data_IF_938514840186
#
_entry.id   IF_938514840186
#
_cell.length_a   1.000
_cell.length_b   1.000
_cell.length_c   1.000
_cell.angle_alpha   90.00
_cell.angle_beta   90.00
_cell.angle_gamma   90.00
#
_symmetry.space_group_name_H-M   'P 1'
#
loop_
_entity.id
_entity.type
_entity.pdbx_description
1 polymer ?
#
# COMPACT_ATOMS: atom_id res chain seq x y z
N UNK A 1 -6.07 8.55 -19.44
CA UNK A 1 -5.47 8.12 -17.52
C UNK A 1 -5.88 6.43 -17.81
N UNK A 2 -4.34 6.22 -17.73
CA UNK A 2 -4.09 4.49 -17.89
C UNK A 2 -3.82 4.30 -16.61
N UNK A 3 -5.08 3.62 -16.06
CA UNK A 3 -4.76 3.11 -14.50
C UNK A 3 -3.94 2.79 -13.94
N UNK A 4 -2.97 1.56 -14.59
CA UNK A 4 -1.91 1.24 -14.54
C UNK A 4 -0.47 1.68 -13.99
N UNK A 5 -0.89 2.86 -15.31
CA UNK A 5 0.11 4.00 -14.65
C UNK A 5 0.50 4.70 -13.54
N UNK A 6 -1.00 5.22 -13.22
CA UNK A 6 -1.79 5.82 -11.78
C UNK A 6 -0.75 4.88 -10.64
N UNK A 7 -1.71 3.60 -10.80
CA UNK A 7 -0.98 2.78 -9.87
C UNK A 7 0.63 2.38 -9.85
N UNK A 8 1.17 2.32 -10.48
CA UNK A 8 2.86 2.17 -10.92
C UNK A 8 3.16 3.51 -9.82
N UNK A 9 2.60 4.73 -9.98
CA UNK A 9 2.85 5.46 -9.53
C UNK A 9 3.05 6.03 -8.45
N UNK A 10 1.52 5.56 -7.92
CA UNK A 10 1.36 5.40 -6.35
C UNK A 10 1.98 4.67 -5.75
N UNK A 11 2.62 3.35 -6.26
CA UNK A 11 3.40 2.46 -5.16
C UNK A 11 4.72 2.82 -4.75
N UNK A 12 5.46 3.56 -6.57
CA UNK A 12 6.53 3.74 -6.31
C UNK A 12 6.82 5.20 -5.17
N UNK A 13 5.86 6.16 -5.21
CA UNK A 13 5.31 6.99 -4.52
C UNK A 13 5.04 6.50 -2.71
N UNK A 14 4.73 5.44 -2.66
CA UNK A 14 4.36 5.15 -0.96
C UNK A 14 3.11 5.18 -0.74
N UNK A 15 2.12 5.78 -1.78
CA UNK A 15 0.88 6.63 -1.47
C UNK A 15 -0.21 5.94 -1.52
N UNK A 16 -0.28 5.27 -0.21
CA UNK A 16 -1.25 4.44 0.40
C UNK A 16 -2.68 4.56 -0.04
N UNK A 17 -3.19 5.79 0.24
CA UNK A 17 -4.59 6.65 -0.08
C UNK A 17 -4.40 6.72 -1.39
N UNK A 18 -3.86 7.22 -2.29
CA UNK A 18 -3.82 6.90 -3.84
C UNK A 18 -4.21 5.29 -4.40
N UNK A 19 -3.23 4.46 -3.63
CA UNK A 19 -3.31 3.12 -3.77
C UNK A 19 -4.72 2.29 -3.20
N UNK A 20 -5.25 2.89 -2.37
CA UNK A 20 -6.39 2.40 -1.82
C UNK A 20 -7.92 2.91 -2.94
N UNK A 21 -7.81 3.91 -3.38
CA UNK A 21 -8.16 4.74 -4.48
C UNK A 21 -8.49 3.98 -5.83
N UNK A 22 -7.14 3.70 -6.09
CA UNK A 22 -7.12 2.88 -7.27
C UNK A 22 -7.47 1.78 -7.65
N UNK A 23 -7.41 0.89 -6.30
CA UNK A 23 -8.31 -0.50 -5.96
C UNK A 23 -9.84 -0.45 -5.88
N UNK A 24 -9.75 0.87 -4.95
CA UNK A 24 -12.01 0.47 -5.32
C UNK A 24 -12.04 1.20 -6.39
N UNK A 25 -11.36 2.21 -7.42
CA UNK A 25 -12.03 2.76 -8.44
C UNK A 25 -11.17 1.56 -10.01
N UNK A 26 -10.80 0.40 -9.50
CA UNK A 26 -10.52 -0.88 -10.44
C UNK A 26 -11.04 -0.35 -11.70
N UNK A 27 -10.54 -0.76 -13.03
CA UNK A 27 -11.29 -0.72 -14.11
C UNK A 27 -11.73 -1.61 -14.64
N UNK A 28 -13.10 -1.49 -15.30
CA UNK A 28 -13.88 -2.85 -15.45
C UNK A 28 -13.27 -3.75 -16.98
N UNK A 29 -12.17 -3.28 -17.20
CA UNK A 29 -11.42 -3.66 -18.75
C UNK A 29 -10.28 -3.63 -18.45
N UNK A 30 -9.20 -4.59 -18.38
CA UNK A 30 -7.58 -4.15 -18.51
C UNK A 30 -7.48 -5.46 -19.44
N UNK A 31 -6.59 -5.24 -20.37
CA UNK A 31 -6.04 -6.55 -21.29
C UNK A 31 -5.67 -7.78 -20.48
N UNK A 32 -5.14 -8.34 -21.05
CA UNK A 32 -4.67 -9.34 -20.37
C UNK A 32 -3.37 -9.49 -19.99
N UNK A 33 -2.90 -8.51 -20.93
CA UNK A 33 -1.25 -8.30 -20.60
C UNK A 33 -1.27 -7.18 -19.44
N UNK A 34 -2.21 -6.41 -19.04
CA UNK A 34 -2.45 -6.01 -18.08
C UNK A 34 -2.35 -6.54 -16.73
N UNK A 35 -3.42 -7.55 -17.12
CA UNK A 35 -4.05 -7.93 -15.89
C UNK A 35 -2.65 -9.20 -14.95
N UNK A 36 -1.79 -9.26 -15.88
CA UNK A 36 -0.70 -9.75 -15.36
C UNK A 36 0.38 -8.68 -14.92
N UNK A 37 0.51 -8.12 -15.24
CA UNK A 37 0.97 -6.62 -14.35
C UNK A 37 0.71 -6.27 -13.23
N UNK A 38 -0.70 -6.44 -13.22
CA UNK A 38 -1.81 -5.97 -11.83
C UNK A 38 -1.41 -7.10 -10.60
N UNK A 39 -1.44 -8.31 -11.45
CA UNK A 39 -1.43 -9.18 -10.13
C UNK A 39 0.23 -9.00 -9.68
N UNK A 40 1.44 -8.81 -10.37
CA UNK A 40 2.55 -8.70 -9.60
C UNK A 40 2.37 -6.94 -8.76
N UNK A 41 1.94 -6.20 -9.48
CA UNK A 41 2.17 -4.66 -8.34
C UNK A 41 1.19 -4.63 -6.86
N UNK A 42 -0.11 -5.86 -7.36
CA UNK A 42 -0.95 -5.78 -6.39
C UNK A 42 -0.18 -6.74 -5.29
N UNK A 43 0.95 -7.86 -5.59
CA UNK A 43 1.56 -8.18 -4.32
C UNK A 43 2.73 -7.37 -3.85
N UNK A 44 3.12 -6.24 -4.56
CA UNK A 44 3.92 -5.17 -3.65
C UNK A 44 3.38 -4.36 -3.48
N UNK A 45 1.85 -4.08 -3.73
CA UNK A 45 1.36 -3.11 -2.62
C UNK A 45 0.77 -3.83 -1.30
N UNK A 46 0.55 -5.08 -1.57
CA UNK A 46 -0.02 -6.11 -0.05
C UNK A 46 1.96 -5.72 0.71
N UNK A 47 2.66 -6.45 0.01
CA UNK A 47 3.93 -6.18 0.79
C UNK A 47 4.57 -4.76 1.49
N UNK A 48 4.30 -3.49 0.87
CA UNK A 48 4.40 -2.49 1.35
C UNK A 48 3.23 -2.15 2.44
N UNK A 49 2.11 -2.30 2.29
CA UNK A 49 0.88 -2.34 3.79
C UNK A 49 1.82 -3.28 5.09
N UNK A 50 1.95 -4.27 4.71
CA UNK A 50 2.54 -4.93 5.81
C UNK A 50 3.64 -4.53 6.33
N UNK A 51 4.94 -4.13 5.69
CA UNK A 51 5.98 -3.19 6.06
C UNK A 51 5.49 -1.51 6.81
N UNK A 52 4.72 -1.24 6.18
CA UNK A 52 3.93 -0.17 7.33
C UNK A 52 3.44 -0.37 7.93
N UNK A 53 2.35 -1.50 8.45
CA UNK A 53 2.05 -2.04 9.50
C UNK A 53 2.81 -2.47 10.76
N UNK A 54 4.40 -3.07 10.18
CA UNK A 54 4.84 -2.99 11.32
C UNK A 54 5.93 -2.18 11.82
N UNK A 55 5.79 -1.01 11.04
CA UNK A 55 6.52 0.64 11.14
C UNK A 55 5.37 1.14 12.54
N UNK A 56 4.50 1.04 12.17
CA UNK A 56 2.91 1.18 13.42
C UNK A 56 3.09 0.53 14.74
N UNK A 57 3.03 -1.13 14.46
CA UNK A 57 3.27 -1.50 15.81
C UNK A 57 4.87 -0.92 16.61
N UNK A 58 5.50 -1.12 16.09
CA UNK A 58 6.84 -0.58 16.49
C UNK A 58 6.87 0.62 17.42
N UNK A 59 6.35 1.69 16.45
CA UNK A 59 5.90 2.89 17.12
C UNK A 59 4.69 3.19 18.18
N UNK A 60 3.47 2.16 18.14
CA UNK A 60 2.77 1.61 19.14
C UNK A 60 3.14 1.20 20.33
N UNK A 61 4.59 0.31 20.22
CA UNK A 61 5.48 -0.37 21.29
C UNK A 61 5.84 0.70 22.22
N UNK A 62 6.70 1.70 21.21
CA UNK A 62 7.79 2.52 21.82
C UNK A 62 6.45 3.52 22.78
N UNK A 63 5.59 3.86 22.28
CA UNK A 63 4.43 4.61 22.95
C UNK A 63 4.13 4.05 24.02
N UNK A 64 3.13 2.54 24.15
CA UNK A 64 3.09 1.75 25.53
C UNK A 64 4.62 2.35 26.36
N UNK A 65 5.82 1.30 25.41
CA UNK A 65 7.11 1.85 26.86
C UNK A 65 7.04 3.05 27.92
N UNK A 66 6.70 4.06 26.98
CA UNK A 66 6.89 5.35 27.41
C UNK A 66 6.75 5.75 28.44
N UNK A 67 5.16 5.23 28.56
CA UNK A 67 4.31 5.55 29.43
C UNK A 67 4.35 4.22 31.04
N UNK A 68 5.02 3.17 30.53
CA UNK A 68 5.56 2.14 31.39
C UNK A 68 6.09 3.07 32.40
N UNK A 69 7.41 4.15 31.79
CA UNK A 69 8.25 4.66 32.84
C UNK A 69 7.83 5.86 33.40
N UNK A 70 6.67 6.32 33.17
CA UNK A 70 6.40 7.18 33.74
C UNK A 70 5.77 7.76 35.21
N UNK A 71 6.55 6.66 36.10
CA UNK A 71 6.06 6.71 37.28
C UNK A 71 7.55 6.62 38.23
#
# INVERSE_FOLDING_TARGET
MNWLDDFKSALVSENLDRIEYLINNYPPKLAPDELECTAALLKSAAELFRTKQKELEAELNKVKKAKKYDF
#
